data_IF_047688100044
#
_entry.id   IF_047688100044
#
_cell.length_a   1.000
_cell.length_b   1.000
_cell.length_c   1.000
_cell.angle_alpha   90.00
_cell.angle_beta   90.00
_cell.angle_gamma   90.00
#
_symmetry.space_group_name_H-M   'P 1'
#
loop_
_entity.id
_entity.type
_entity.pdbx_description
1 polymer ?
#
# COMPACT_ATOMS: atom_id res chain seq x y z
N UNK A 1 1.23 -53.65 27.87
CA UNK A 1 0.75 -52.21 27.95
C UNK A 1 1.57 -51.12 27.15
N UNK A 2 0.96 -51.29 26.09
CA UNK A 2 1.84 -50.43 24.91
C UNK A 2 1.29 -48.62 25.34
N UNK A 3 2.34 -48.08 25.69
CA UNK A 3 2.33 -46.49 25.93
C UNK A 3 1.98 -45.70 24.35
N UNK A 4 0.93 -45.54 24.02
CA UNK A 4 1.18 -44.66 22.63
C UNK A 4 1.18 -43.27 23.29
N UNK A 5 2.46 -42.65 22.57
CA UNK A 5 3.26 -41.31 22.67
C UNK A 5 2.46 -40.72 21.09
N UNK A 6 1.16 -39.73 21.98
CA UNK A 6 0.88 -38.84 21.20
C UNK A 6 1.75 -37.70 20.43
N UNK A 7 1.93 -38.23 19.03
CA UNK A 7 2.83 -37.24 18.40
C UNK A 7 1.91 -35.86 18.14
N UNK A 8 1.93 -34.98 18.71
CA UNK A 8 1.48 -33.50 18.71
C UNK A 8 2.28 -32.61 17.15
N UNK A 9 1.11 -33.04 16.31
CA UNK A 9 1.35 -32.15 14.71
C UNK A 9 1.35 -30.61 15.04
N UNK A 10 2.82 -29.94 15.26
CA UNK A 10 2.92 -29.20 15.14
C UNK A 10 3.17 -28.06 14.24
N UNK A 11 2.57 -28.62 12.71
CA UNK A 11 2.12 -28.16 11.44
C UNK A 11 1.45 -26.81 11.32
N UNK A 12 1.72 -26.23 12.45
CA UNK A 12 1.56 -24.40 12.21
C UNK A 12 2.66 -23.46 12.10
N UNK A 13 2.51 -22.97 10.98
CA UNK A 13 3.61 -22.10 10.50
C UNK A 13 3.89 -20.70 11.33
N UNK A 14 2.35 -20.76 11.85
CA UNK A 14 1.85 -19.79 12.58
C UNK A 14 3.09 -19.18 14.04
N UNK A 15 2.65 -20.53 14.69
CA UNK A 15 3.33 -20.89 16.27
C UNK A 15 4.79 -20.54 15.68
N UNK A 16 5.41 -20.62 15.28
CA UNK A 16 7.12 -20.33 15.30
C UNK A 16 7.13 -19.02 15.47
N UNK A 17 6.54 -18.08 14.36
CA UNK A 17 6.70 -17.06 13.88
C UNK A 17 6.14 -15.94 14.82
N UNK A 18 5.22 -16.40 15.64
CA UNK A 18 4.72 -16.10 17.04
C UNK A 18 5.41 -16.22 18.09
N UNK A 19 5.98 -17.23 18.34
CA UNK A 19 6.96 -17.46 19.27
C UNK A 19 8.56 -16.45 19.00
N UNK A 20 9.16 -16.14 17.53
CA UNK A 20 10.05 -15.28 17.03
C UNK A 20 9.46 -14.29 17.52
N UNK A 21 8.69 -13.60 17.42
CA UNK A 21 7.86 -12.17 17.81
C UNK A 21 8.05 -12.08 19.11
N UNK A 22 7.62 -13.33 20.07
CA UNK A 22 7.09 -13.07 21.79
C UNK A 22 8.36 -13.84 22.27
N UNK A 23 9.00 -13.99 21.85
CA UNK A 23 10.61 -14.46 22.52
C UNK A 23 10.59 -12.81 22.91
N UNK A 24 11.02 -12.58 24.57
CA UNK A 24 11.18 -11.61 25.02
C UNK A 24 12.79 -11.67 24.70
N UNK A 25 13.56 -10.65 23.71
CA UNK A 25 14.89 -9.95 23.89
C UNK A 25 14.65 -9.19 24.80
N UNK A 26 15.74 -9.14 26.29
CA UNK A 26 15.68 -7.69 26.81
C UNK A 26 15.32 -6.23 25.97
N UNK A 27 14.72 -5.54 26.36
CA UNK A 27 13.90 -4.53 25.83
C UNK A 27 15.56 -3.81 25.85
N UNK A 28 15.65 -3.94 24.76
CA UNK A 28 17.28 -2.80 24.19
C UNK A 28 16.64 -1.28 24.42
N UNK A 29 17.45 -0.88 25.01
CA UNK A 29 17.53 0.34 25.85
C UNK A 29 17.38 1.17 24.87
N UNK A 30 15.93 2.10 24.75
CA UNK A 30 15.45 2.81 23.77
C UNK A 30 16.67 3.90 23.31
N UNK A 31 17.68 4.32 22.32
CA UNK A 31 18.40 5.37 22.66
C UNK A 31 17.51 6.35 22.25
N UNK A 32 17.96 7.59 22.21
CA UNK A 32 16.93 8.59 22.18
C UNK A 32 16.54 9.05 20.60
N UNK A 33 15.56 9.29 20.50
CA UNK A 33 14.75 9.51 19.04
C UNK A 33 15.72 10.40 18.57
N UNK A 34 16.34 10.07 17.44
CA UNK A 34 16.98 11.65 16.97
C UNK A 34 15.89 12.59 16.51
N UNK A 35 16.37 13.41 15.80
CA UNK A 35 15.51 15.09 15.57
C UNK A 35 14.40 14.40 14.84
N UNK A 36 12.76 14.99 14.26
CA UNK A 36 12.03 14.58 14.27
C UNK A 36 12.52 14.65 12.82
N UNK A 37 12.01 13.75 11.86
CA UNK A 37 12.60 14.17 10.17
C UNK A 37 11.23 14.39 9.53
N UNK A 38 10.47 15.40 8.73
CA UNK A 38 10.12 15.83 7.54
C UNK A 38 10.45 14.54 6.39
N UNK A 39 9.30 14.10 5.60
CA UNK A 39 9.04 13.62 4.43
C UNK A 39 9.60 14.64 3.04
N UNK A 40 10.07 15.15 2.39
CA UNK A 40 10.39 15.90 1.01
C UNK A 40 9.00 15.88 0.64
N UNK A 41 9.42 17.19 0.10
CA UNK A 41 8.26 17.93 -0.23
C UNK A 41 8.04 17.55 -2.08
N UNK A 42 6.82 16.76 -2.63
CA UNK A 42 6.60 16.30 -3.73
C UNK A 42 6.78 17.53 -4.89
N UNK A 43 8.01 16.84 -5.64
CA UNK A 43 7.71 17.97 -7.13
C UNK A 43 6.43 17.59 -7.87
N UNK A 44 5.56 18.05 -8.19
CA UNK A 44 4.16 17.79 -9.20
C UNK A 44 3.56 19.00 -9.89
N UNK A 45 3.53 18.77 -10.87
CA UNK A 45 3.91 17.62 -11.89
C UNK A 45 5.42 17.12 -12.37
N UNK A 46 5.67 15.87 -12.36
CA UNK A 46 6.88 15.80 -12.50
C UNK A 46 6.63 15.29 -14.03
N UNK A 47 5.42 14.63 -14.80
CA UNK A 47 5.04 14.28 -16.04
C UNK A 47 4.09 15.25 -16.33
N UNK A 48 4.56 16.32 -17.35
CA UNK A 48 3.32 17.61 -17.59
C UNK A 48 2.41 17.08 -18.37
N UNK A 49 3.20 16.01 -19.33
CA UNK A 49 2.20 15.50 -20.83
C UNK A 49 1.41 14.55 -20.30
N UNK A 50 1.30 13.89 -19.18
CA UNK A 50 0.56 12.97 -18.75
C UNK A 50 -0.94 13.35 -18.08
N UNK A 51 -0.50 14.54 -17.58
CA UNK A 51 -2.03 15.78 -17.08
C UNK A 51 -2.99 15.55 -17.78
N UNK A 52 -3.98 16.16 -17.32
CA UNK A 52 -5.33 16.71 -17.86
C UNK A 52 -6.27 15.72 -18.11
N UNK A 53 -7.07 15.86 -18.44
CA UNK A 53 -8.31 15.15 -18.49
C UNK A 53 -8.89 14.53 -19.59
N UNK A 54 -8.10 14.90 -20.70
CA UNK A 54 -8.18 14.44 -22.17
C UNK A 54 -7.14 14.07 -22.45
N UNK A 55 -5.78 13.52 -22.07
CA UNK A 55 -5.28 13.19 -22.06
C UNK A 55 -5.08 11.46 -21.76
N UNK A 56 -5.85 11.55 -22.37
CA UNK A 56 -6.02 9.39 -22.23
C UNK A 56 -5.50 8.51 -23.14
N UNK A 57 -4.43 7.99 -22.82
CA UNK A 57 -3.78 7.16 -23.81
C UNK A 57 -5.50 6.05 -24.60
N UNK A 58 -5.84 6.30 -25.43
CA UNK A 58 -7.15 5.54 -25.68
C UNK A 58 -6.58 3.74 -26.06
N UNK A 59 -6.75 2.79 -25.56
CA UNK A 59 -6.11 2.06 -25.91
C UNK A 59 -7.71 1.34 -27.05
N UNK A 60 -7.52 0.88 -27.85
CA UNK A 60 -8.28 -0.59 -28.40
C UNK A 60 -9.17 -1.23 -27.79
N UNK A 61 -10.36 -1.48 -26.98
CA UNK A 61 -10.58 -2.76 -26.31
C UNK A 61 -10.57 -4.22 -27.17
N UNK A 62 -10.35 -4.16 -27.76
CA UNK A 62 -9.89 -5.23 -28.73
C UNK A 62 -8.33 -5.79 -28.19
N UNK A 63 -7.67 -4.70 -28.64
CA UNK A 63 -5.51 -4.61 -27.89
C UNK A 63 -5.07 -5.36 -26.79
N UNK A 64 -4.97 -6.40 -26.54
CA UNK A 64 -4.27 -6.37 -25.24
C UNK A 64 -2.80 -5.84 -25.30
N UNK A 65 -3.36 -5.35 -22.92
CA UNK A 65 -2.23 -4.23 -22.70
C UNK A 65 -0.90 -4.52 -23.08
N UNK A 66 -0.20 -3.59 -24.02
CA UNK A 66 1.12 -4.05 -24.04
C UNK A 66 2.22 -3.15 -22.58
N UNK A 67 2.50 -4.22 -22.21
CA UNK A 67 3.84 -3.94 -21.03
C UNK A 67 5.04 -3.04 -22.03
N UNK A 68 5.68 -2.03 -21.73
CA UNK A 68 6.76 -1.85 -22.31
C UNK A 68 7.69 -2.71 -20.79
N UNK A 69 9.02 -2.15 -21.65
CA UNK A 69 10.66 -2.80 -20.69
C UNK A 69 10.52 -2.13 -19.72
N UNK A 70 9.97 -0.84 -19.33
CA UNK A 70 10.73 0.27 -17.64
C UNK A 70 9.26 -0.37 -16.83
N UNK A 71 8.12 -1.05 -17.32
CA UNK A 71 6.98 -1.26 -16.78
C UNK A 71 6.93 -2.93 -16.25
N UNK A 72 8.00 -3.45 -16.69
CA UNK A 72 8.25 -5.31 -16.45
C UNK A 72 9.45 -4.84 -15.62
N UNK A 73 10.59 -3.95 -15.57
CA UNK A 73 11.43 -3.70 -14.84
C UNK A 73 10.86 -3.16 -13.23
N UNK A 74 10.01 -2.35 -13.59
CA UNK A 74 9.56 -1.96 -12.03
C UNK A 74 9.04 -2.91 -11.39
N UNK A 75 8.06 -3.98 -12.10
CA UNK A 75 7.32 -4.95 -11.49
C UNK A 75 8.10 -6.18 -11.00
N UNK A 76 9.17 -6.48 -11.58
CA UNK A 76 10.50 -7.46 -11.14
C UNK A 76 11.32 -6.83 -10.06
N UNK A 77 11.66 -5.36 -10.18
CA UNK A 77 12.23 -4.94 -8.66
C UNK A 77 11.14 -5.03 -7.33
N UNK A 78 9.98 -4.97 -7.70
CA UNK A 78 8.77 -4.59 -6.71
C UNK A 78 8.47 -6.20 -6.11
N UNK A 79 8.61 -7.28 -6.98
CA UNK A 79 8.07 -8.32 -6.58
C UNK A 79 8.88 -9.43 -6.45
N UNK A 80 9.45 -9.32 -8.05
CA UNK A 80 10.48 -10.80 -8.15
C UNK A 80 11.93 -10.83 -7.14
N UNK A 81 12.34 -9.38 -7.23
CA UNK A 81 14.02 -9.50 -6.83
C UNK A 81 13.69 -9.83 -5.16
N UNK A 82 12.58 -8.85 -4.53
CA UNK A 82 12.61 -9.32 -3.14
C UNK A 82 12.12 -10.53 -3.04
N UNK A 83 11.50 -11.62 -3.60
CA UNK A 83 11.31 -12.94 -3.76
C UNK A 83 12.42 -13.27 -3.66
N UNK A 84 13.35 -13.09 -4.76
CA UNK A 84 14.62 -14.54 -4.66
C UNK A 84 15.16 -13.98 -3.43
N UNK A 85 15.40 -12.32 -3.12
CA UNK A 85 15.97 -12.12 -1.70
C UNK A 85 15.74 -12.73 -0.50
N UNK A 86 14.73 -13.07 -0.41
CA UNK A 86 14.16 -13.77 0.69
C UNK A 86 14.02 -15.58 0.93
N UNK A 87 14.20 -15.79 0.12
CA UNK A 87 15.01 -17.31 -0.38
C UNK A 87 16.33 -17.24 0.09
N UNK A 88 17.17 -16.86 -0.32
CA UNK A 88 18.58 -16.49 -0.34
C UNK A 88 19.16 -15.59 0.88
N UNK A 89 18.92 -14.46 1.51
CA UNK A 89 19.51 -14.07 2.26
C UNK A 89 19.14 -14.80 3.61
N UNK A 90 20.51 -14.81 4.70
CA UNK A 90 20.22 -15.35 6.08
C UNK A 90 18.86 -14.54 7.36
N UNK A 91 18.75 -15.18 7.53
CA UNK A 91 17.60 -14.84 8.83
C UNK A 91 16.02 -15.22 8.36
N UNK A 92 15.54 -14.96 9.79
CA UNK A 92 13.96 -15.82 9.14
C UNK A 92 13.06 -14.29 8.81
N UNK A 93 13.58 -13.52 9.12
CA UNK A 93 12.75 -11.83 8.92
C UNK A 93 13.52 -11.21 7.10
N UNK A 94 12.56 -11.53 6.27
CA UNK A 94 12.30 -11.07 5.39
C UNK A 94 11.20 -10.60 4.48
N UNK A 95 11.00 -9.44 5.39
CA UNK A 95 9.70 -9.54 4.15
C UNK A 95 9.70 -8.54 3.45
N UNK A 96 8.70 -9.56 2.11
CA UNK A 96 8.61 -9.16 0.97
C UNK A 96 7.63 -7.34 0.64
N UNK A 97 6.06 -7.42 1.85
CA UNK A 97 5.44 -6.54 1.98
C UNK A 97 5.58 -6.18 3.49
N UNK A 98 5.21 -4.60 3.03
CA UNK A 98 4.93 -3.84 4.38
C UNK A 98 3.54 -3.31 4.01
N UNK A 99 2.92 -3.19 5.56
CA UNK A 99 1.53 -2.25 5.55
C UNK A 99 1.97 -1.66 6.42
N UNK A 100 2.04 -0.11 6.00
CA UNK A 100 1.83 0.93 6.55
C UNK A 100 0.55 1.86 6.69
N UNK A 101 0.06 1.80 8.45
CA UNK A 101 -1.06 2.51 8.72
C UNK A 101 -0.89 4.11 9.09
N UNK A 102 -1.11 4.68 7.77
CA UNK A 102 -1.02 5.96 7.72
C UNK A 102 -1.96 6.81 8.20
N UNK A 103 -2.96 6.66 8.22
CA UNK A 103 -4.40 6.85 9.08
C UNK A 103 -5.18 6.14 9.56
N UNK A 104 -5.41 6.38 11.07
CA UNK A 104 -6.54 5.05 11.40
C UNK A 104 -7.95 5.97 11.57
N UNK A 105 -7.96 7.59 11.34
CA UNK A 105 -9.66 7.67 10.75
C UNK A 105 -10.05 7.11 9.58
N UNK A 106 -11.33 7.00 9.67
CA UNK A 106 -12.12 6.60 8.43
C UNK A 106 -13.55 7.75 8.16
N UNK A 107 -13.77 8.19 6.89
CA UNK A 107 -14.96 9.00 7.05
C UNK A 107 -16.09 8.06 6.48
N UNK A 108 -16.04 6.44 6.36
CA UNK A 108 -16.90 6.04 6.38
C UNK A 108 -17.55 4.93 7.98
N UNK A 109 -18.30 4.66 8.45
CA UNK A 109 -18.51 3.96 9.41
C UNK A 109 -19.36 2.43 9.19
N UNK A 110 -18.33 1.24 8.44
CA UNK A 110 -18.81 -0.02 8.30
C UNK A 110 -19.05 -1.02 8.99
N UNK A 111 -20.05 -1.70 9.21
CA UNK A 111 -20.43 -2.93 10.21
C UNK A 111 -19.67 -3.09 10.77
N UNK A 112 -18.54 -4.05 9.83
CA UNK A 112 -17.78 -4.98 9.71
C UNK A 112 -16.38 -4.54 9.87
N UNK A 113 -16.06 -3.61 10.42
CA UNK A 113 -14.90 -2.80 10.23
C UNK A 113 -14.01 -2.95 11.60
N UNK A 114 -13.22 -3.38 11.41
CA UNK A 114 -12.09 -3.51 12.73
C UNK A 114 -11.27 -2.55 13.32
N UNK A 115 -11.61 -1.87 12.58
CA UNK A 115 -10.24 -0.45 12.37
C UNK A 115 -11.34 1.00 12.66
N UNK A 116 -12.33 0.85 13.37
CA UNK A 116 -13.42 1.80 13.60
C UNK A 116 -13.30 2.85 14.17
N UNK A 117 -11.98 2.89 15.22
CA UNK A 117 -11.96 3.93 16.42
C UNK A 117 -10.92 5.03 15.86
N UNK A 118 -12.20 6.10 15.34
CA UNK A 118 -11.17 7.35 14.96
C UNK A 118 -10.54 8.46 15.96
N UNK A 119 -10.37 7.54 17.12
CA UNK A 119 -9.71 8.73 18.36
C UNK A 119 -8.04 8.47 18.01
N UNK A 120 -7.55 7.01 17.33
CA UNK A 120 -6.67 6.94 16.96
C UNK A 120 -5.93 7.70 16.06
N UNK A 121 -4.36 8.05 16.63
CA UNK A 121 -3.87 8.93 15.66
C UNK A 121 -3.39 7.96 14.69
N UNK A 122 -2.97 8.93 13.52
CA UNK A 122 -2.63 8.85 12.46
C UNK A 122 -0.84 8.69 12.42
N UNK A 123 -0.24 8.08 11.57
CA UNK A 123 0.86 8.30 11.45
C UNK A 123 1.42 9.54 11.07
N UNK A 124 3.14 10.52 11.88
CA UNK A 124 3.67 11.71 11.61
C UNK A 124 4.27 11.07 10.27
N UNK A 125 4.89 12.15 9.81
CA UNK A 125 6.04 12.37 8.78
C UNK A 125 7.62 11.35 9.67
N UNK A 126 7.84 12.15 10.23
CA UNK A 126 9.06 11.10 10.86
C UNK A 126 8.91 9.64 11.00
N UNK A 127 8.12 9.26 11.28
CA UNK A 127 7.64 7.83 11.87
C UNK A 127 7.23 7.02 9.98
N UNK A 128 6.78 7.95 9.15
CA UNK A 128 6.67 7.06 7.79
C UNK A 128 8.19 6.97 7.35
N UNK A 129 9.08 8.40 7.63
CA UNK A 129 10.49 8.38 6.80
C UNK A 129 11.27 7.42 7.31
N UNK A 130 11.21 7.54 8.57
CA UNK A 130 12.10 6.12 9.63
C UNK A 130 11.28 4.62 9.04
N UNK A 131 9.95 4.54 8.69
CA UNK A 131 9.58 2.92 8.75
C UNK A 131 10.61 2.80 6.99
N UNK A 132 9.78 4.03 6.26
CA UNK A 132 10.48 3.39 4.75
C UNK A 132 11.92 3.02 4.88
N UNK A 133 12.96 3.99 5.04
CA UNK A 133 14.55 3.68 4.99
C UNK A 133 14.49 2.50 6.24
N UNK A 134 14.11 2.36 6.74
CA UNK A 134 14.01 1.30 7.52
C UNK A 134 13.81 -0.49 6.74
N UNK A 135 12.63 -0.53 6.47
CA UNK A 135 12.13 -1.06 5.53
C UNK A 135 13.08 -1.26 3.92
N UNK A 136 13.25 0.11 3.58
CA UNK A 136 14.26 0.25 2.40
C UNK A 136 15.79 -1.13 2.89
N UNK A 137 16.30 -0.83 3.83
CA UNK A 137 17.28 -1.96 4.09
C UNK A 137 17.17 -3.27 4.41
N UNK A 138 16.03 -3.76 4.30
CA UNK A 138 15.30 -5.25 3.99
C UNK A 138 15.13 -5.34 2.64
N UNK A 139 15.07 -6.52 2.29
CA UNK A 139 14.45 -7.09 0.84
C UNK A 139 12.80 -6.70 1.00
N UNK A 140 11.89 -5.68 1.51
CA UNK A 140 11.14 -5.59 1.14
C UNK A 140 10.82 -4.24 0.09
N UNK A 141 10.45 -4.44 -0.82
CA UNK A 141 9.90 -3.41 -2.03
C UNK A 141 8.14 -3.50 -2.39
N UNK A 142 7.88 -3.85 -1.33
CA UNK A 142 6.56 -3.51 -1.90
C UNK A 142 5.79 -2.83 -0.16
N UNK A 143 5.15 -1.42 -0.55
CA UNK A 143 4.74 -1.06 0.43
C UNK A 143 2.96 -0.13 0.65
N UNK A 144 2.20 -1.07 1.30
CA UNK A 144 0.75 -0.76 1.06
C UNK A 144 0.20 0.39 2.24
N UNK A 145 0.04 1.26 1.83
CA UNK A 145 -0.87 2.51 2.61
C UNK A 145 -2.12 1.97 2.64
N UNK A 146 -2.44 2.00 4.48
CA UNK A 146 -3.33 0.88 4.48
C UNK A 146 -4.26 1.90 6.02
N UNK A 147 -4.95 1.59 6.33
CA UNK A 147 -5.54 2.02 8.06
C UNK A 147 -7.04 2.08 7.83
N UNK A 148 -7.50 3.42 8.43
CA UNK A 148 -9.04 4.32 8.14
C UNK A 148 -8.72 4.25 6.75
N UNK A 149 -8.91 5.12 5.74
CA UNK A 149 -8.81 6.08 4.97
C UNK A 149 -7.69 6.96 4.79
N UNK A 150 -6.77 6.36 4.31
CA UNK A 150 -5.38 7.08 3.91
C UNK A 150 -5.88 8.89 3.25
N UNK A 151 -6.65 8.24 2.34
CA UNK A 151 -7.04 9.71 1.67
C UNK A 151 -7.20 10.46 2.35
N UNK A 152 -7.63 10.60 3.58
CA UNK A 152 -8.39 11.23 4.77
C UNK A 152 -6.97 12.93 4.99
N UNK A 153 -5.47 12.64 4.53
CA UNK A 153 -4.52 13.02 4.44
C UNK A 153 -3.59 13.14 3.27
N UNK A 154 -4.64 13.94 2.19
CA UNK A 154 -4.11 13.11 0.80
C UNK A 154 -2.52 14.03 0.34
N UNK A 155 -2.20 14.52 0.98
CA UNK A 155 -0.86 15.52 0.78
C UNK A 155 -0.07 14.40 1.75
N UNK A 156 -0.18 13.86 2.96
CA UNK A 156 0.60 13.28 3.57
C UNK A 156 0.88 11.85 2.52
N UNK A 157 -0.26 11.24 2.05
CA UNK A 157 -0.06 10.14 1.17
C UNK A 157 0.98 10.33 0.03
N UNK A 158 0.94 11.70 -0.91
CA UNK A 158 1.27 11.87 -1.68
C UNK A 158 2.88 12.08 -0.99
N UNK A 159 3.40 12.47 -0.21
CA UNK A 159 5.07 12.79 0.38
C UNK A 159 5.09 10.99 0.40
N UNK A 160 4.67 10.30 0.98
CA UNK A 160 4.56 9.15 1.22
C UNK A 160 5.30 8.04 0.09
N UNK A 161 4.16 7.90 -0.66
CA UNK A 161 3.99 7.63 -2.00
C UNK A 161 5.48 8.15 -2.96
N UNK A 162 5.66 9.70 -2.88
CA UNK A 162 6.70 10.26 -3.41
C UNK A 162 7.98 9.58 -2.85
N UNK A 163 8.04 9.32 -1.90
CA UNK A 163 9.62 9.21 -0.82
C UNK A 163 9.75 7.49 -1.13
N UNK A 164 8.81 7.00 -1.19
CA UNK A 164 8.91 5.18 -1.19
C UNK A 164 9.35 4.96 -2.31
N UNK A 165 8.60 5.89 -3.68
CA UNK A 165 8.94 5.75 -4.72
C UNK A 165 9.97 5.95 -5.42
N UNK A 166 10.82 7.32 -5.22
CA UNK A 166 12.22 7.21 -5.17
C UNK A 166 13.17 6.21 -5.10
N UNK A 167 12.69 5.61 -3.41
CA UNK A 167 13.46 4.13 -3.43
C UNK A 167 13.10 3.03 -3.95
N UNK A 168 12.21 2.93 -5.10
CA UNK A 168 12.01 2.11 -5.52
C UNK A 168 11.16 1.17 -4.71
N UNK A 169 10.15 1.16 -4.32
CA UNK A 169 9.15 0.99 -3.81
C UNK A 169 8.24 0.70 -4.90
N UNK A 170 7.23 -0.18 -4.99
CA UNK A 170 6.27 -0.37 -5.05
C UNK A 170 5.03 -0.23 -4.09
N UNK A 171 4.42 0.76 -4.50
CA UNK A 171 3.55 1.70 -3.93
C UNK A 171 1.77 0.66 -3.82
N UNK A 172 1.58 0.74 -3.36
CA UNK A 172 -0.22 0.86 -3.50
C UNK A 172 -0.81 1.11 -2.17
N UNK A 173 -2.24 2.15 -2.57
CA UNK A 173 -2.95 2.51 -1.52
C UNK A 173 -4.51 1.35 -1.33
N UNK A 174 -5.26 1.21 -0.53
CA UNK A 174 -6.37 0.65 -0.51
C UNK A 174 -6.94 1.82 0.26
N UNK A 175 -7.95 1.91 -0.32
CA UNK A 175 -8.90 3.22 -0.11
C UNK A 175 -10.80 2.62 -0.87
N UNK A 176 -11.51 3.14 0.23
CA UNK A 176 -13.18 3.22 0.40
C UNK A 176 -12.88 4.08 -1.41
N UNK A 177 -12.07 5.18 -1.79
CA UNK A 177 -12.72 5.43 -3.49
C UNK A 177 -12.94 7.03 -3.07
N UNK A 178 -13.98 7.45 -1.80
CA UNK A 178 -14.37 8.89 -2.00
C UNK A 178 -14.07 9.67 -1.95
N UNK A 179 -13.28 9.63 -1.69
CA UNK A 179 -11.88 11.26 -1.59
C UNK A 179 -10.85 11.00 -2.87
N UNK A 180 -10.95 9.88 -3.41
CA UNK A 180 -9.95 9.32 -4.70
C UNK A 180 -10.35 10.31 -5.74
N UNK A 181 -10.52 11.59 -6.18
CA UNK A 181 -11.27 12.54 -6.91
C UNK A 181 -9.92 13.05 -7.75
N UNK A 182 -10.22 12.79 -9.37
CA UNK A 182 -9.18 13.21 -10.32
C UNK A 182 -7.94 14.10 -9.94
N UNK A 183 -7.87 15.08 -9.12
CA UNK A 183 -6.51 15.76 -8.85
C UNK A 183 -6.01 14.78 -7.75
N UNK A 184 -6.31 13.91 -6.77
CA UNK A 184 -5.49 12.99 -6.24
C UNK A 184 -5.00 11.79 -6.66
N UNK A 185 -5.67 11.38 -7.76
CA UNK A 185 -5.51 10.17 -8.32
C UNK A 185 -4.28 10.77 -9.65
N UNK A 186 -4.28 11.95 -10.34
CA UNK A 186 -2.83 12.33 -11.10
C UNK A 186 -1.29 12.14 -10.62
N UNK A 187 -2.10 12.91 -9.29
CA UNK A 187 -0.86 13.45 -7.75
C UNK A 187 -0.13 11.97 -7.32
N UNK A 188 -1.14 11.17 -7.05
CA UNK A 188 -0.28 9.29 -6.58
C UNK A 188 -0.03 8.74 -7.63
N UNK A 189 -0.47 8.97 -8.95
CA UNK A 189 0.07 8.37 -10.10
C UNK A 189 1.65 8.91 -10.85
N UNK A 190 1.59 10.22 -10.54
CA UNK A 190 2.62 11.29 -10.89
C UNK A 190 4.00 10.80 -9.84
N UNK A 191 3.50 10.61 -8.76
CA UNK A 191 4.46 10.59 -7.84
C UNK A 191 4.93 9.21 -7.62
N UNK A 192 4.59 8.01 -8.67
CA UNK A 192 4.67 6.86 -8.47
C UNK A 192 3.94 5.76 -7.93
N UNK A 193 2.72 5.73 -7.62
CA UNK A 193 1.75 4.85 -7.11
C UNK A 193 1.66 3.94 -8.31
N UNK A 194 1.88 2.84 -8.00
CA UNK A 194 2.20 1.08 -9.07
C UNK A 194 0.73 0.77 -8.67
N UNK A 195 -0.41 0.63 -7.77
CA UNK A 195 -1.38 -0.21 -7.60
C UNK A 195 -2.46 0.69 -6.95
N UNK A 196 -3.88 0.62 -7.21
CA UNK A 196 -4.49 1.37 -6.62
C UNK A 196 -5.74 0.16 -6.22
N UNK A 197 -5.95 -0.21 -5.23
CA UNK A 197 -7.15 -1.23 -4.38
C UNK A 197 -8.15 -0.49 -4.11
N UNK A 198 -9.41 -0.55 -4.62
CA UNK A 198 -10.55 -0.21 -4.22
C UNK A 198 -11.38 -1.45 -3.41
N UNK A 199 -11.90 -0.75 -2.15
CA UNK A 199 -12.36 -1.32 -1.13
C UNK A 199 -14.02 -1.53 -1.65
N UNK A 200 -15.08 -2.24 -2.19
CA UNK A 200 -16.09 -2.01 -2.63
C UNK A 200 -16.82 -3.68 -2.40
N UNK A 201 -17.97 -3.30 -1.60
CA UNK A 201 -18.69 -4.61 -1.00
C UNK A 201 -19.71 -4.76 -1.94
N UNK A 202 -20.86 -3.55 -2.40
CA UNK A 202 -21.58 -3.43 -3.24
C UNK A 202 -22.14 -2.65 -3.77
N UNK A 203 -22.75 -2.69 -5.34
CA UNK A 203 -22.98 -1.45 -6.16
C UNK A 203 -23.51 -0.75 -6.02
N UNK A 204 -24.44 -0.75 -5.09
CA UNK A 204 -25.44 0.39 -4.28
C UNK A 204 -25.53 0.70 -2.83
N UNK A 205 -25.63 1.42 -2.00
CA UNK A 205 -25.25 1.96 -1.25
C UNK A 205 -26.31 1.28 -0.13
N UNK A 206 -26.16 -0.09 0.62
CA UNK A 206 -26.47 -0.09 2.01
C UNK A 206 -26.49 -0.18 2.99
N UNK A 207 -27.86 -0.20 4.15
CA UNK A 207 -27.00 0.32 5.72
C UNK A 207 -26.61 -0.45 5.91
N UNK A 208 -25.72 -0.11 6.68
CA UNK A 208 -24.59 -1.35 7.22
C UNK A 208 -23.02 -1.47 6.13
N UNK A 209 -23.18 -1.32 4.94
CA UNK A 209 -22.12 -1.05 3.54
C UNK A 209 -22.16 -0.28 2.90
N UNK A 210 -21.62 0.97 3.38
CA UNK A 210 -21.49 1.93 2.80
C UNK A 210 -20.17 1.84 1.60
N UNK A 211 -19.38 1.03 1.34
CA UNK A 211 -18.32 0.81 0.22
C UNK A 211 -18.94 0.39 -0.72
N UNK A 212 -19.63 1.52 -1.36
CA UNK A 212 -20.82 1.55 -2.92
C UNK A 212 -19.79 1.56 -3.80
N UNK A 213 -20.10 0.80 -4.83
CA UNK A 213 -19.48 1.68 -6.68
C UNK A 213 -19.87 2.86 -6.79
N UNK A 214 -21.59 3.10 -6.70
CA UNK A 214 -22.37 3.63 -7.59
C UNK A 214 -21.47 5.16 -6.95
N UNK A 215 -21.61 5.50 -6.57
CA UNK A 215 -21.16 7.07 -5.89
C UNK A 215 -19.52 7.09 -6.19
N UNK A 216 -18.79 6.47 -6.46
CA UNK A 216 -17.42 6.79 -6.72
C UNK A 216 -17.12 6.03 -8.12
N UNK A 217 -18.40 5.48 -8.94
CA UNK A 217 -18.55 5.39 -10.78
C UNK A 217 -17.71 6.50 -11.33
N UNK A 218 -17.69 7.83 -11.02
CA UNK A 218 -16.64 8.75 -11.85
C UNK A 218 -15.52 8.65 -11.66
N UNK A 219 -14.92 8.81 -10.72
CA UNK A 219 -13.74 8.55 -9.83
C UNK A 219 -13.05 7.09 -10.65
N UNK A 220 -13.67 6.18 -10.56
CA UNK A 220 -13.39 4.91 -10.66
C UNK A 220 -13.03 4.77 -12.18
N UNK A 221 -13.86 5.37 -13.34
CA UNK A 221 -13.66 5.46 -14.46
C UNK A 221 -12.72 6.60 -14.97
N UNK A 222 -12.45 7.63 -14.09
CA UNK A 222 -11.01 8.46 -14.48
C UNK A 222 -9.80 7.52 -14.44
N UNK A 223 -9.86 7.03 -12.95
CA UNK A 223 -8.84 6.17 -12.92
C UNK A 223 -8.52 4.55 -13.90
N UNK A 224 -9.02 4.24 -14.48
CA UNK A 224 -9.08 3.21 -15.38
C UNK A 224 -8.65 3.62 -16.27
N UNK A 225 -9.60 5.31 -17.18
CA UNK A 225 -8.66 5.41 -18.46
C UNK A 225 -7.50 5.56 -17.76
N UNK A 226 -7.18 6.58 -17.07
CA UNK A 226 -5.56 7.16 -16.40
C UNK A 226 -4.33 5.72 -16.68
N UNK A 227 -4.84 4.67 -15.93
CA UNK A 227 -4.31 3.92 -15.87
C UNK A 227 -3.36 3.22 -17.28
N UNK A 228 -3.86 3.67 -18.18
CA UNK A 228 -3.18 3.89 -19.71
C UNK A 228 -1.90 4.46 -19.67
N UNK A 229 -2.33 5.86 -19.23
CA UNK A 229 -0.86 7.00 -19.35
C UNK A 229 0.22 6.38 -17.94
N UNK A 230 -0.13 6.70 -17.04
CA UNK A 230 0.52 6.24 -15.92
C UNK A 230 0.87 5.18 -15.65
N UNK A 231 0.50 3.79 -16.24
CA UNK A 231 0.97 2.82 -15.87
C UNK A 231 1.13 1.43 -14.81
N UNK A 232 0.06 2.48 -14.24
CA UNK A 232 -0.22 1.49 -12.72
C UNK A 232 -1.50 0.37 -12.97
N UNK A 233 -2.21 -0.33 -12.21
CA UNK A 233 -2.82 -1.16 -11.71
C UNK A 233 -4.33 -1.02 -10.84
N UNK A 234 -5.40 -1.36 -11.85
CA UNK A 234 -6.46 -1.20 -10.14
C UNK A 234 -7.12 -2.66 -10.46
N UNK A 235 -7.63 -2.62 -9.67
CA UNK A 235 -8.29 -3.92 -8.52
C UNK A 235 -9.62 -3.61 -7.79
N UNK A 236 -10.02 -4.51 -7.32
CA UNK A 236 -11.22 -4.40 -6.48
C UNK A 236 -11.01 -5.63 -5.44
N UNK A 237 -11.00 -5.52 -3.96
CA UNK A 237 -10.83 -6.34 -3.11
C UNK A 237 -12.15 -6.21 -2.16
#
# INVERSE_FOLDING_TARGET
MMNTEARTNSSRPDVSTLQLLSSARPAARLEPLPEPQSLPEPVFPQFPELLGRDNFIEQDSREQRRWSAPHIYRAMRGWMVPWFKSRLLPGDFQPIIAYLFTEWKCNLDCHYCWAFDNRVKGMTEDVARRSIDWLHGTPCRVLALMGGEPLLRPQFAHKVVYYAAKKGFWNYVSTNARLLRPDVIDRLADAGMASFNFAVDVVNEKPGLPKALAPIRPYFEYLVKKQFSYGYTVFFN
#
